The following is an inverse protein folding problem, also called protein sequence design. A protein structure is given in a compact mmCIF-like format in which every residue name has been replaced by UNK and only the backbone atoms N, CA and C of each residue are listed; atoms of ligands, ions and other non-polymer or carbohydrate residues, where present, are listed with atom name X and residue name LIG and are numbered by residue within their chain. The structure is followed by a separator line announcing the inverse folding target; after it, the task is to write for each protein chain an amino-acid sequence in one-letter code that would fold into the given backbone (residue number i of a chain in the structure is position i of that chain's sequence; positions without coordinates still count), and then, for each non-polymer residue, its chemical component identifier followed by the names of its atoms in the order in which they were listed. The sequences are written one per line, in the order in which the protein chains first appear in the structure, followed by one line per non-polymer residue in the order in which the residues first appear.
data_IF_844796750565
#
_entry.id   IF_844796750565
#
_cell.length_a   1.000
_cell.length_b   1.000
_cell.length_c   1.000
_cell.angle_alpha   90.00
_cell.angle_beta   90.00
_cell.angle_gamma   90.00
#
_symmetry.space_group_name_H-M   'P 1'
#
loop_
_entity.id
_entity.type
_entity.pdbx_description
1 polymer ?
#
# COMPACT_ATOMS: atom_id res chain seq x y z
N UNK A 1 -22.16 16.86 23.90
CA UNK A 1 -20.94 17.06 22.62
C UNK A 1 -20.01 17.59 22.63
N UNK A 2 -19.63 15.99 22.07
CA UNK A 2 -18.17 16.11 21.90
C UNK A 2 -17.78 15.77 20.63
N UNK A 3 -17.16 16.60 19.70
CA UNK A 3 -16.86 16.63 18.39
C UNK A 3 -15.21 16.57 18.33
N UNK A 4 -15.27 15.31 17.76
CA UNK A 4 -13.88 14.89 16.99
C UNK A 4 -13.73 13.15 16.64
N UNK A 5 -15.01 12.94 15.78
CA UNK A 5 -15.11 12.40 14.69
C UNK A 5 -14.32 12.85 13.56
N UNK A 6 -12.92 12.76 13.70
CA UNK A 6 -11.80 13.13 12.48
C UNK A 6 -12.81 12.58 10.77
N UNK A 7 -13.32 13.41 10.24
CA UNK A 7 -13.71 13.01 9.24
C UNK A 7 -13.14 11.68 8.31
N UNK A 8 -13.22 10.39 8.30
CA UNK A 8 -12.80 9.84 7.49
C UNK A 8 -13.33 10.27 5.74
N UNK A 9 -12.63 10.95 5.18
CA UNK A 9 -13.27 11.14 3.81
C UNK A 9 -14.22 10.10 3.51
N UNK A 10 -15.47 10.70 3.23
CA UNK A 10 -16.55 9.89 2.74
C UNK A 10 -16.01 8.95 1.03
N UNK A 11 -15.48 9.91 0.37
CA UNK A 11 -15.36 8.93 -0.66
C UNK A 11 -13.38 9.15 -1.02
N UNK A 12 -12.96 8.55 -1.95
CA UNK A 12 -11.44 8.24 -1.95
C UNK A 12 -11.19 7.03 -2.91
N UNK A 13 -9.84 6.95 -3.62
CA UNK A 13 -9.28 5.80 -4.32
C UNK A 13 -8.81 4.36 -2.96
N UNK A 14 -9.35 3.53 -3.35
CA UNK A 14 -9.13 2.24 -2.67
C UNK A 14 -8.56 0.90 -3.78
N UNK A 15 -7.59 0.27 -3.33
CA UNK A 15 -7.21 -0.76 -3.39
C UNK A 15 -7.91 -2.10 -2.53
N UNK A 16 -8.61 -2.77 -2.95
CA UNK A 16 -9.02 -4.58 -2.93
C UNK A 16 -8.26 -5.38 -3.25
N UNK A 17 -7.40 -5.78 -2.38
CA UNK A 17 -6.72 -7.13 -2.85
C UNK A 17 -6.67 -7.87 -1.68
N UNK A 18 -6.11 -9.48 -2.26
CA UNK A 18 -5.06 -10.29 -0.84
C UNK A 18 -4.39 -9.75 -0.55
N UNK A 19 -3.99 -10.11 0.83
CA UNK A 19 -2.60 -9.17 1.03
C UNK A 19 -2.13 -10.80 0.86
N UNK A 20 -0.62 -10.24 1.07
CA UNK A 20 0.55 -11.55 0.79
C UNK A 20 1.77 -11.24 1.58
N UNK A 21 2.14 -10.49 2.10
CA UNK A 21 3.63 -10.43 3.04
C UNK A 21 3.59 -9.16 3.00
N UNK A 22 4.69 -8.62 4.48
CA UNK A 22 5.28 -7.49 4.30
C UNK A 22 6.74 -7.79 3.56
N UNK A 23 7.12 -6.48 2.67
CA UNK A 23 8.36 -7.35 2.21
C UNK A 23 9.33 -5.75 2.04
N UNK A 24 10.55 -6.15 2.63
CA UNK A 24 11.82 -4.77 3.58
C UNK A 24 12.63 -5.33 2.06
N UNK A 25 13.01 -3.93 1.38
CA UNK A 25 14.15 -3.79 0.58
C UNK A 25 14.86 -2.78 0.71
N UNK A 26 16.75 -3.30 0.62
CA UNK A 26 17.48 -1.79 1.23
C UNK A 26 17.72 -0.99 -0.22
N UNK A 27 17.86 0.15 -0.13
CA UNK A 27 18.05 1.08 -0.78
C UNK A 27 18.77 2.28 -0.63
N UNK A 28 19.56 2.49 -1.21
CA UNK A 28 20.40 3.89 -1.40
C UNK A 28 19.61 5.24 -1.62
N UNK A 29 19.52 6.29 -0.67
CA UNK A 29 19.51 7.50 -0.76
C UNK A 29 20.62 8.47 -2.08
N UNK A 30 20.02 9.61 -2.20
CA UNK A 30 21.06 10.35 -3.51
C UNK A 30 22.38 10.52 -2.74
N UNK A 31 22.35 10.71 -1.12
CA UNK A 31 23.90 11.12 -0.65
C UNK A 31 24.41 9.68 -0.11
N UNK A 32 23.62 8.62 -0.59
CA UNK A 32 24.25 7.46 -0.39
C UNK A 32 24.16 6.12 0.51
N UNK A 33 23.49 7.02 1.65
CA UNK A 33 23.16 6.26 2.73
C UNK A 33 22.21 5.18 2.77
N UNK A 34 22.26 3.65 3.39
CA UNK A 34 21.79 2.93 2.98
C UNK A 34 20.26 3.14 4.14
N UNK A 35 19.19 3.18 3.53
CA UNK A 35 17.76 2.86 4.15
C UNK A 35 16.84 1.21 3.97
N UNK A 36 16.37 0.82 5.03
CA UNK A 36 14.92 0.07 4.44
C UNK A 36 13.68 0.72 4.00
N UNK A 37 13.49 0.33 2.72
CA UNK A 37 12.07 0.78 2.36
C UNK A 37 10.68 -0.22 2.66
N UNK A 38 9.92 -0.50 3.08
CA UNK A 38 8.72 -1.25 3.54
C UNK A 38 8.04 -1.08 2.30
N UNK A 39 7.09 -2.46 1.88
CA UNK A 39 6.12 -2.29 1.22
C UNK A 39 5.41 -3.59 1.96
N UNK A 40 3.86 -3.16 1.09
CA UNK A 40 2.61 -4.69 1.31
C UNK A 40 2.85 -5.23 -0.12
N UNK A 41 3.49 -6.36 0.35
CA UNK A 41 3.07 -7.29 -1.15
C UNK A 41 1.18 -7.64 -1.07
N UNK A 42 0.60 -6.97 -2.40
CA UNK A 42 -0.58 -7.50 -2.63
C UNK A 42 -1.15 -8.08 -3.35
N UNK A 43 -1.83 -9.77 -3.36
CA UNK A 43 -2.12 -10.22 -4.69
C UNK A 43 -3.65 -10.27 -5.51
N UNK A 44 -3.04 -9.58 -6.92
CA UNK A 44 -4.73 -9.01 -7.70
C UNK A 44 -4.54 -10.48 -8.55
N UNK A 45 -5.95 -10.80 -8.60
CA UNK A 45 -6.37 -11.70 -9.73
C UNK A 45 -7.22 -11.67 -10.31
N UNK A 46 -6.96 -11.55 -11.97
CA UNK A 46 -7.47 -11.26 -13.25
C UNK A 46 -8.50 -12.61 -13.38
N UNK A 47 -9.01 -12.76 -14.37
CA UNK A 47 -9.93 -13.69 -15.44
C UNK A 47 -8.24 -14.36 -15.85
N UNK A 48 -7.20 -13.87 -16.36
CA UNK A 48 -6.45 -14.15 -17.12
C UNK A 48 -5.06 -14.36 -16.14
N UNK A 49 -4.80 -13.71 -15.29
CA UNK A 49 -3.47 -13.58 -14.09
C UNK A 49 -3.83 -13.67 -12.82
N UNK A 50 -2.72 -14.09 -12.18
CA UNK A 50 -2.16 -13.91 -11.05
C UNK A 50 -1.29 -13.19 -10.92
N UNK A 51 -0.76 -11.83 -10.36
CA UNK A 51 0.25 -10.74 -10.10
C UNK A 51 0.45 -10.57 -8.59
N UNK A 52 1.72 -10.26 -8.08
CA UNK A 52 1.88 -9.37 -6.83
C UNK A 52 2.21 -8.04 -7.16
N UNK A 53 1.41 -7.36 -6.63
CA UNK A 53 1.71 -5.78 -6.94
C UNK A 53 2.15 -5.18 -5.28
N UNK A 54 3.29 -4.67 -4.91
CA UNK A 54 4.08 -3.81 -4.21
C UNK A 54 3.65 -2.50 -3.77
N UNK A 55 2.88 -2.00 -2.54
CA UNK A 55 2.23 -0.91 -2.23
C UNK A 55 3.56 -0.14 -1.02
N UNK A 56 4.16 0.71 -1.69
CA UNK A 56 4.99 1.08 -0.59
C UNK A 56 4.24 2.29 0.64
N UNK A 57 4.70 2.16 2.05
CA UNK A 57 4.08 1.95 3.44
C UNK A 57 5.47 2.55 4.15
N UNK A 58 5.30 3.55 4.87
CA UNK A 58 5.93 4.14 6.15
C UNK A 58 5.65 3.09 7.40
N UNK A 59 4.49 2.60 7.47
CA UNK A 59 3.80 1.81 8.37
C UNK A 59 3.67 0.40 8.58
N UNK A 60 4.79 -0.38 8.35
CA UNK A 60 4.57 -1.77 7.78
C UNK A 60 3.81 -2.54 9.06
N UNK A 61 4.12 -1.86 10.20
CA UNK A 61 3.54 -2.74 11.49
C UNK A 61 2.10 -2.85 11.50
N UNK A 62 1.15 -1.77 10.88
CA UNK A 62 -0.03 -1.75 11.15
C UNK A 62 -0.70 -3.34 9.86
N UNK A 63 0.08 -3.71 8.85
CA UNK A 63 0.01 -4.83 8.57
C UNK A 63 0.56 -6.22 8.95
N UNK A 64 1.26 -6.32 9.71
CA UNK A 64 1.47 -7.48 10.82
C UNK A 64 0.69 -8.22 11.26
N UNK A 65 -0.83 -8.06 11.34
CA UNK A 65 -1.77 -8.82 11.57
C UNK A 65 -2.66 -9.47 10.70
N UNK A 66 -2.15 -9.39 9.17
CA UNK A 66 -2.78 -10.35 7.94
C UNK A 66 -1.70 -11.79 7.92
N UNK A 67 -2.61 -12.56 7.51
CA UNK A 67 -2.47 -13.44 7.15
C UNK A 67 -2.30 -13.51 5.55
N UNK A 68 -1.42 -14.51 5.15
CA UNK A 68 -1.55 -14.31 3.25
C UNK A 68 -2.52 -14.76 2.73
N UNK A 69 -3.67 -14.12 1.78
CA UNK A 69 -4.76 -14.67 1.53
C UNK A 69 -6.24 -13.53 2.20
N UNK A 70 -5.91 -12.95 3.25
CA UNK A 70 -6.69 -12.19 3.72
C UNK A 70 -6.94 -10.74 3.32
N UNK A 71 -8.06 -10.57 2.92
CA UNK A 71 -8.58 -9.44 2.47
C UNK A 71 -7.76 -7.71 2.81
N UNK A 72 -7.34 -7.56 1.85
CA UNK A 72 -7.06 -5.93 2.76
C UNK A 72 -7.81 -4.93 1.43
N UNK A 73 -7.87 -3.72 2.41
CA UNK A 73 -8.93 -2.40 1.62
C UNK A 73 -7.49 -1.32 2.45
N UNK A 74 -7.02 -1.12 0.88
CA UNK A 74 -5.82 -0.17 1.03
C UNK A 74 -6.27 1.48 0.83
N UNK A 75 -6.51 2.28 1.80
CA UNK A 75 -6.89 3.62 0.67
C UNK A 75 -5.02 3.99 0.24
N UNK A 76 -5.37 4.78 -1.26
CA UNK A 76 -4.47 5.36 -1.82
C UNK A 76 -4.73 6.46 -2.48
N UNK A 77 -3.72 7.05 -2.99
CA UNK A 77 -3.49 8.81 -3.56
C UNK A 77 -3.28 8.36 -5.18
N UNK A 78 -3.87 8.33 -6.11
CA UNK A 78 -3.45 7.86 -7.57
C UNK A 78 -2.66 9.53 -7.99
N UNK A 79 -1.67 9.14 -9.19
CA UNK A 79 -0.82 10.04 -9.55
C UNK A 79 -0.42 9.68 -10.83
N UNK A 80 -0.91 10.55 -11.48
CA UNK A 80 -0.32 10.20 -13.17
C UNK A 80 0.90 11.01 -13.38
N UNK A 81 1.97 10.17 -14.14
CA UNK A 81 3.43 10.83 -15.00
C UNK A 81 3.60 9.55 -15.99
N UNK A 82 3.95 10.32 -17.09
CA UNK A 82 4.41 9.74 -18.49
C UNK A 82 2.88 8.38 -18.62
N UNK A 83 1.93 8.26 -18.67
CA UNK A 83 1.16 7.92 -19.04
C UNK A 83 0.80 6.53 -18.20
N UNK A 84 1.32 6.56 -16.80
CA UNK A 84 1.28 5.58 -15.65
C UNK A 84 0.71 6.30 -14.52
N UNK A 85 -0.53 5.64 -14.32
CA UNK A 85 -1.06 5.72 -12.93
C UNK A 85 -0.40 5.10 -12.35
N UNK A 86 -0.03 6.00 -11.06
CA UNK A 86 1.27 5.39 -9.96
C UNK A 86 -0.09 5.48 -8.16
N UNK A 87 -0.26 4.58 -7.68
CA UNK A 87 -0.90 4.57 -6.59
C UNK A 87 0.13 4.70 -5.01
N UNK A 88 -0.16 5.66 -4.05
CA UNK A 88 0.51 5.60 -3.07
C UNK A 88 -0.28 5.47 -1.68
N UNK A 89 0.26 4.71 -1.07
CA UNK A 89 -1.01 4.64 0.29
C UNK A 89 -0.88 5.91 1.14
N UNK A 90 -2.46 6.31 1.79
CA UNK A 90 -2.73 7.10 2.44
C UNK A 90 -2.50 6.89 3.77
N UNK A 91 -1.64 7.18 4.60
CA UNK A 91 -0.66 6.68 5.98
C UNK A 91 -1.09 8.12 6.98
#
# INVERSE_FOLDING_TARGET
MSSNETSKPTEGFYIEASFDRIIAKEKKDREGNTYKAYYVGVIVRTEEATSLYQLKTKSPELYTKYKSGDPLRVRVMPRAFKDFLYFTIVE
#
